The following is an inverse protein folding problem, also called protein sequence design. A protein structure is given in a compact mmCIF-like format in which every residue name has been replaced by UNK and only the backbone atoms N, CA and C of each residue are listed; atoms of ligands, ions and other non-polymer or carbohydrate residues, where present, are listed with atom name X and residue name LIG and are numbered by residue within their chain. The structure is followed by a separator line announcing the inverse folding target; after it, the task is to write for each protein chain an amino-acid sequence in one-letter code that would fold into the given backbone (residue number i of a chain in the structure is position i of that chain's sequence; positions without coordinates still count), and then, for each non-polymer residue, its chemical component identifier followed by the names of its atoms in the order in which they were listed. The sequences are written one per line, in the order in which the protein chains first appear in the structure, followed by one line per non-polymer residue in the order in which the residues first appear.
data_IF_257844150283
#
_entry.id   IF_257844150283
#
_cell.length_a   1.000
_cell.length_b   1.000
_cell.length_c   1.000
_cell.angle_alpha   90.00
_cell.angle_beta   90.00
_cell.angle_gamma   90.00
#
_symmetry.space_group_name_H-M   'P 1'
#
loop_
_entity.id
_entity.type
_entity.pdbx_description
1 polymer ?
#
# COMPACT_ATOMS: atom_id res chain seq x y z
N UNK A 1 7.87 46.53 49.90
CA UNK A 1 7.39 45.40 49.84
C UNK A 1 7.70 45.20 48.53
N UNK A 2 8.64 44.35 48.41
CA UNK A 2 8.92 43.70 46.96
C UNK A 2 9.16 42.41 46.64
N UNK A 3 8.09 42.49 45.96
CA UNK A 3 7.54 40.85 45.40
C UNK A 3 9.24 40.39 44.85
N UNK A 4 9.16 39.22 44.13
CA UNK A 4 9.86 38.19 43.98
C UNK A 4 9.48 37.98 42.41
N UNK A 5 10.46 38.23 41.34
CA UNK A 5 10.63 37.34 39.67
C UNK A 5 10.84 36.39 40.13
N UNK A 6 9.76 35.80 39.23
CA UNK A 6 9.77 34.28 38.81
C UNK A 6 10.08 34.03 37.64
N UNK A 7 11.46 33.64 37.66
CA UNK A 7 11.99 32.90 36.44
C UNK A 7 11.63 32.02 35.34
N UNK A 8 10.70 31.74 34.56
CA UNK A 8 10.41 30.94 33.78
C UNK A 8 11.84 30.38 32.79
N UNK A 9 11.79 29.01 33.74
CA UNK A 9 12.96 28.22 33.11
C UNK A 9 12.14 27.37 31.46
N UNK A 10 12.57 27.78 30.27
CA UNK A 10 12.16 27.00 29.58
C UNK A 10 12.99 25.65 28.91
N UNK A 11 12.60 24.37 28.89
CA UNK A 11 13.00 23.47 28.48
C UNK A 11 13.92 23.39 27.33
N UNK A 12 15.53 23.63 27.29
CA UNK A 12 16.10 23.62 26.11
C UNK A 12 15.88 22.23 25.37
N UNK A 13 15.84 22.40 23.82
CA UNK A 13 15.47 21.31 23.48
C UNK A 13 17.11 20.16 23.34
N UNK A 14 16.96 18.57 23.67
CA UNK A 14 18.04 18.00 23.52
C UNK A 14 18.22 17.77 21.85
N UNK A 15 19.45 18.69 21.06
CA UNK A 15 19.82 18.23 20.39
C UNK A 15 20.80 16.81 19.74
N UNK A 16 19.97 16.07 20.37
CA UNK A 16 20.66 14.52 19.92
C UNK A 16 20.62 14.56 18.26
N UNK A 17 21.37 15.09 17.86
CA UNK A 17 21.62 15.34 15.94
C UNK A 17 22.59 13.87 16.18
N UNK A 18 21.74 12.42 16.34
CA UNK A 18 22.37 11.37 15.40
C UNK A 18 21.89 11.82 14.02
N UNK A 19 21.78 12.48 13.56
CA UNK A 19 22.45 12.62 11.83
C UNK A 19 22.58 11.29 11.64
N UNK A 20 21.58 10.22 11.76
CA UNK A 20 22.10 9.34 10.98
C UNK A 20 22.72 9.64 9.30
N UNK A 21 24.06 9.93 8.98
CA UNK A 21 24.64 10.64 7.83
C UNK A 21 24.55 9.13 7.12
N UNK A 22 23.66 9.06 5.93
CA UNK A 22 23.77 7.95 5.13
C UNK A 22 25.01 8.44 4.29
N UNK A 23 26.28 7.62 4.41
CA UNK A 23 27.40 7.88 3.66
C UNK A 23 27.00 7.00 2.20
N UNK A 24 25.73 7.84 1.59
CA UNK A 24 26.01 7.48 0.03
C UNK A 24 27.16 7.50 -0.58
N UNK A 25 27.65 6.51 -0.90
CA UNK A 25 29.18 6.66 -1.74
C UNK A 25 28.87 7.15 -2.81
N UNK A 26 29.74 8.17 -2.83
CA UNK A 26 29.34 9.81 -4.15
C UNK A 26 30.06 8.68 -5.22
N UNK A 27 29.10 7.66 -5.76
CA UNK A 27 29.55 7.94 -7.01
C UNK A 27 30.16 8.84 -8.19
N UNK A 28 31.39 8.99 -7.76
CA UNK A 28 31.95 9.60 -9.16
C UNK A 28 31.61 9.46 -10.36
N UNK A 29 30.27 10.14 -10.81
CA UNK A 29 30.18 10.42 -12.81
C UNK A 29 31.51 11.21 -13.03
N UNK A 30 32.11 10.56 -13.57
CA UNK A 30 33.27 11.24 -14.48
C UNK A 30 31.98 11.44 -15.69
N UNK A 31 32.06 12.60 -15.89
CA UNK A 31 31.65 13.44 -17.02
C UNK A 31 32.49 13.77 -17.59
N UNK A 32 32.36 13.11 -18.80
CA UNK A 32 33.70 12.88 -19.90
C UNK A 32 32.67 14.75 -20.44
N UNK A 33 33.80 15.52 -20.77
CA UNK A 33 33.11 16.75 -21.25
C UNK A 33 33.95 17.23 -22.73
N UNK A 34 33.44 16.57 -23.56
CA UNK A 34 34.21 16.89 -24.91
C UNK A 34 33.33 15.45 -26.40
N UNK A 35 32.05 16.54 -26.63
CA UNK A 35 31.45 16.76 -27.83
C UNK A 35 30.59 17.75 -28.26
N UNK A 36 31.72 18.72 -28.74
CA UNK A 36 30.86 20.18 -29.49
C UNK A 36 30.99 20.05 -30.86
N UNK A 37 30.06 19.44 -30.94
CA UNK A 37 29.95 18.95 -32.79
C UNK A 37 28.62 18.47 -33.47
N UNK A 38 27.57 18.95 -33.32
CA UNK A 38 26.16 17.83 -33.59
C UNK A 38 25.42 19.76 -34.44
N UNK A 39 25.28 19.88 -35.91
CA UNK A 39 24.66 20.70 -36.33
C UNK A 39 23.37 21.26 -35.97
N UNK A 40 23.11 22.55 -35.65
CA UNK A 40 21.98 23.08 -35.60
C UNK A 40 21.12 22.87 -36.91
N UNK A 41 19.47 22.24 -36.69
CA UNK A 41 18.41 22.73 -37.57
C UNK A 41 17.63 23.23 -37.15
N UNK A 42 17.84 24.55 -37.34
CA UNK A 42 16.50 25.65 -37.08
C UNK A 42 15.34 24.65 -37.63
N UNK A 43 14.32 24.72 -36.74
CA UNK A 43 13.23 24.86 -36.78
C UNK A 43 12.40 25.40 -36.24
N UNK A 44 12.41 26.85 -36.55
CA UNK A 44 11.51 28.09 -37.02
C UNK A 44 10.07 27.36 -37.57
N UNK A 45 9.31 27.13 -36.96
CA UNK A 45 7.56 27.50 -37.37
C UNK A 45 6.78 27.58 -36.28
N UNK A 46 7.06 29.14 -36.46
CA UNK A 46 5.97 29.95 -36.40
C UNK A 46 4.44 30.03 -36.65
N UNK A 47 3.14 29.60 -35.90
CA UNK A 47 2.24 30.60 -36.36
C UNK A 47 1.25 29.63 -35.54
N UNK A 48 0.58 30.64 -34.35
CA UNK A 48 -0.66 30.59 -34.18
C UNK A 48 -1.89 29.38 -34.36
N UNK A 49 -2.33 29.15 -33.50
CA UNK A 49 -3.89 28.47 -33.12
C UNK A 49 -4.52 28.19 -32.04
N UNK A 50 -4.71 29.43 -31.51
CA UNK A 50 -6.27 29.54 -30.25
C UNK A 50 -7.21 28.70 -30.42
N UNK A 51 -7.37 27.45 -29.99
CA UNK A 51 -7.89 27.05 -28.76
C UNK A 51 -8.22 24.98 -28.84
N UNK A 52 -8.16 24.82 -27.63
CA UNK A 52 -8.04 23.48 -27.04
C UNK A 52 -10.21 23.05 -27.86
N UNK A 53 -9.54 22.05 -29.02
CA UNK A 53 -10.83 21.21 -29.34
C UNK A 53 -11.07 20.06 -28.16
N UNK A 54 -11.13 20.15 -27.29
CA UNK A 54 -12.28 19.24 -26.70
C UNK A 54 -12.94 18.19 -27.79
N UNK A 55 -12.13 17.24 -28.25
CA UNK A 55 -12.77 16.05 -28.83
C UNK A 55 -12.72 15.02 -27.87
N UNK A 56 -14.02 15.32 -27.21
CA UNK A 56 -14.51 14.42 -26.66
C UNK A 56 -14.80 12.74 -27.29
N UNK A 57 -14.36 11.94 -27.14
CA UNK A 57 -14.54 10.65 -27.88
C UNK A 57 -16.18 10.20 -27.85
N UNK A 58 -16.95 10.04 -28.84
CA UNK A 58 -17.91 9.69 -29.07
C UNK A 58 -17.97 8.10 -27.70
N UNK A 59 -18.80 8.67 -26.92
CA UNK A 59 -19.41 7.62 -26.24
C UNK A 59 -19.89 6.27 -27.14
N UNK A 60 -19.00 5.49 -27.78
CA UNK A 60 -20.00 3.86 -28.06
C UNK A 60 -20.23 3.21 -26.92
N UNK A 61 -21.08 3.45 -26.58
CA UNK A 61 -21.90 2.65 -25.87
C UNK A 61 -21.99 1.08 -26.63
N UNK A 62 -21.64 0.70 -26.76
CA UNK A 62 -21.77 -1.30 -26.99
C UNK A 62 -23.00 -1.45 -25.86
N UNK A 63 -23.94 -1.43 -26.55
CA UNK A 63 -25.35 -1.90 -25.88
C UNK A 63 -25.13 -3.43 -26.94
N UNK A 64 -25.21 -4.63 -25.74
CA UNK A 64 -25.29 -5.86 -26.13
C UNK A 64 -24.25 -6.81 -26.52
N UNK A 65 -23.32 -6.95 -25.41
CA UNK A 65 -22.93 -8.21 -24.81
C UNK A 65 -24.09 -8.86 -24.18
N UNK A 66 -24.54 -10.04 -24.49
CA UNK A 66 -25.44 -11.31 -23.85
C UNK A 66 -23.96 -11.86 -23.06
N UNK A 67 -24.86 -11.28 -21.32
CA UNK A 67 -24.86 -12.45 -20.65
C UNK A 67 -24.98 -13.56 -20.51
N UNK A 68 -24.96 -14.80 -21.25
CA UNK A 68 -25.05 -15.76 -21.62
C UNK A 68 -25.26 -16.63 -20.23
N UNK A 69 -25.61 -17.24 -19.21
CA UNK A 69 -26.06 -18.12 -18.89
C UNK A 69 -24.99 -19.32 -18.80
N UNK A 70 -24.24 -19.35 -17.31
CA UNK A 70 -23.35 -20.95 -16.77
C UNK A 70 -23.64 -20.33 -15.45
N UNK A 71 -24.96 -21.01 -14.62
CA UNK A 71 -25.16 -22.76 -14.37
C UNK A 71 -24.16 -23.75 -13.88
N UNK A 72 -23.57 -22.78 -12.74
CA UNK A 72 -23.27 -23.78 -12.23
C UNK A 72 -24.07 -23.91 -10.69
N UNK A 73 -25.13 -24.96 -11.05
CA UNK A 73 -25.30 -25.90 -9.55
C UNK A 73 -24.55 -26.05 -8.51
N UNK A 74 -24.04 -24.97 -7.43
CA UNK A 74 -23.76 -25.62 -6.39
C UNK A 74 -24.69 -26.46 -5.78
N UNK A 75 -25.08 -27.76 -6.36
CA UNK A 75 -25.53 -29.03 -5.36
C UNK A 75 -24.20 -30.20 -4.78
N UNK A 76 -23.90 -29.61 -4.08
CA UNK A 76 -22.90 -29.93 -2.79
C UNK A 76 -23.89 -30.38 -1.99
N UNK A 77 -24.47 -31.51 -2.39
CA UNK A 77 -25.13 -32.58 -1.84
C UNK A 77 -23.84 -33.35 -1.00
N UNK A 78 -23.53 -33.51 0.63
CA UNK A 78 -22.86 -34.40 0.91
C UNK A 78 -23.49 -33.69 2.37
N UNK A 79 -24.83 -34.22 3.07
CA UNK A 79 -24.88 -35.37 3.38
C UNK A 79 -23.60 -35.77 4.63
N UNK A 80 -23.34 -35.53 5.25
CA UNK A 80 -22.41 -36.01 6.65
C UNK A 80 -23.42 -36.68 7.21
N UNK A 81 -24.02 -38.07 6.85
CA UNK A 81 -24.48 -39.15 7.62
C UNK A 81 -23.07 -39.80 8.06
N UNK A 82 -23.40 -38.84 9.39
CA UNK A 82 -22.87 -39.66 10.78
C UNK A 82 -23.45 -40.76 11.22
N UNK A 83 -22.85 -41.85 10.26
CA UNK A 83 -22.94 -43.48 10.90
C UNK A 83 -22.54 -43.81 12.06
N UNK A 84 -23.33 -43.22 13.50
CA UNK A 84 -23.38 -43.31 14.31
C UNK A 84 -23.81 -45.60 14.23
N UNK A 85 -22.85 -46.39 13.51
CA UNK A 85 -22.42 -47.44 14.05
C UNK A 85 -22.25 -47.47 15.34
N UNK A 86 -23.36 -47.45 16.41
CA UNK A 86 -22.75 -48.67 17.57
C UNK A 86 -22.89 -50.39 17.12
N UNK A 87 -21.54 -50.71 17.08
CA UNK A 87 -21.65 -52.30 17.66
C UNK A 87 -20.22 -52.58 18.02
N UNK A 88 -20.73 -52.25 19.50
CA UNK A 88 -20.16 -53.65 20.29
C UNK A 88 -19.35 -54.52 19.62
N UNK A 89 -18.43 -54.55 18.61
CA UNK A 89 -18.18 -56.18 18.25
C UNK A 89 -16.65 -56.01 18.80
N UNK A 90 -17.02 -56.90 20.21
CA UNK A 90 -16.54 -57.68 20.65
C UNK A 90 -15.11 -58.13 19.51
N UNK A 91 -14.15 -57.52 19.30
CA UNK A 91 -12.83 -57.80 18.14
C UNK A 91 -12.89 -59.43 18.53
N UNK A 92 -13.19 -60.40 17.37
CA UNK A 92 -13.20 -61.71 17.49
C UNK A 92 -11.33 -62.23 17.48
N UNK A 93 -10.46 -61.24 17.77
CA UNK A 93 -9.19 -61.17 18.13
C UNK A 93 -8.72 -60.95 19.22
N UNK A 94 -9.72 -60.38 20.35
CA UNK A 94 -9.28 -60.53 21.39
C UNK A 94 -9.72 -61.87 22.53
N UNK A 95 -9.08 -62.38 23.74
CA UNK A 95 -8.72 -63.03 24.01
C UNK A 95 -10.25 -63.57 24.69
N UNK A 96 -10.87 -64.77 25.94
CA UNK A 96 -11.42 -64.45 26.77
C UNK A 96 -11.36 -63.39 27.86
N UNK A 97 -9.99 -63.52 28.16
CA UNK A 97 -9.42 -62.40 28.94
C UNK A 97 -9.38 -60.65 29.08
N UNK A 98 -9.84 -60.50 27.35
CA UNK A 98 -9.97 -58.81 26.51
C UNK A 98 -8.52 -59.05 25.95
N UNK A 99 -7.10 -59.54 26.50
CA UNK A 99 -6.25 -58.90 25.54
C UNK A 99 -6.23 -59.53 24.09
N UNK A 100 -5.32 -59.04 22.99
CA UNK A 100 -5.32 -58.47 22.04
C UNK A 100 -4.15 -59.69 21.62
N UNK A 101 -4.80 -60.60 20.99
CA UNK A 101 -3.75 -61.87 20.28
C UNK A 101 -2.73 -61.30 19.69
N UNK A 102 -1.53 -61.30 20.27
CA UNK A 102 -0.09 -61.01 19.76
C UNK A 102 -0.07 -61.80 18.98
N UNK A 103 0.54 -61.23 17.90
CA UNK A 103 0.54 -62.03 15.84
C UNK A 103 -0.41 -62.30 15.47
N UNK A 104 -1.64 -61.80 15.92
CA UNK A 104 -2.91 -61.31 14.59
C UNK A 104 -2.83 -60.51 13.33
N UNK A 105 -1.85 -60.53 12.51
CA UNK A 105 -1.64 -60.00 10.95
C UNK A 105 -3.16 -59.40 10.98
N UNK A 106 -4.36 -59.53 11.66
CA UNK A 106 -5.37 -58.71 10.96
C UNK A 106 -5.52 -57.12 11.93
N UNK A 107 -5.11 -57.06 12.79
CA UNK A 107 -5.19 -56.40 13.92
C UNK A 107 -4.54 -55.17 13.80
N UNK A 108 -3.71 -55.33 13.06
CA UNK A 108 -2.50 -53.99 12.49
C UNK A 108 -2.98 -53.20 11.24
N UNK A 109 -3.68 -54.01 10.30
CA UNK A 109 -4.12 -53.73 9.19
C UNK A 109 -2.69 -54.55 8.12
N UNK A 110 -3.24 -55.28 6.95
CA UNK A 110 -2.17 -56.21 6.30
C UNK A 110 -1.12 -55.23 5.69
N UNK A 111 -1.07 -53.96 5.86
CA UNK A 111 -0.19 -53.23 5.54
C UNK A 111 1.16 -52.72 6.55
N UNK A 112 0.50 -52.84 7.57
CA UNK A 112 1.70 -52.38 9.01
C UNK A 112 2.64 -53.54 9.06
N UNK A 113 2.68 -55.01 9.07
CA UNK A 113 3.83 -55.37 9.61
C UNK A 113 4.80 -55.05 8.34
N UNK A 114 5.53 -53.55 8.13
CA UNK A 114 6.88 -53.49 7.88
C UNK A 114 7.85 -54.75 7.60
N UNK A 115 8.93 -54.51 6.44
CA UNK A 115 9.85 -55.34 6.05
C UNK A 115 10.39 -56.11 6.78
N UNK A 116 10.56 -55.56 8.36
CA UNK A 116 11.23 -55.52 9.93
C UNK A 116 10.70 -56.58 10.76
N UNK A 117 8.80 -57.01 9.97
CA UNK A 117 8.08 -57.98 11.44
C UNK A 117 8.76 -59.36 11.08
N UNK A 118 9.83 -59.42 11.57
CA UNK A 118 9.87 -61.23 11.56
C UNK A 118 8.58 -61.47 13.00
N UNK A 119 7.97 -62.66 12.19
CA UNK A 119 6.98 -63.23 13.43
C UNK A 119 7.36 -64.41 13.90
N UNK A 120 7.51 -64.05 15.09
CA UNK A 120 8.07 -65.10 15.86
C UNK A 120 7.93 -66.54 15.85
N UNK A 121 8.34 -67.97 15.44
CA UNK A 121 7.87 -68.99 15.29
C UNK A 121 6.92 -69.37 16.43
N UNK A 122 5.92 -69.32 16.64
CA UNK A 122 5.01 -70.65 17.67
C UNK A 122 5.17 -71.85 17.67
N UNK A 123 5.68 -72.48 18.35
CA UNK A 123 6.05 -73.73 18.14
C UNK A 123 5.35 -74.64 18.41
N UNK A 124 4.01 -73.68 18.50
CA UNK A 124 2.52 -74.57 19.57
C UNK A 124 1.70 -74.95 17.82
N UNK A 125 2.02 -73.90 17.18
CA UNK A 125 1.20 -73.98 15.66
C UNK A 125 1.60 -75.05 14.49
N UNK A 126 3.32 -74.97 14.93
CA UNK A 126 3.77 -75.93 14.10
C UNK A 126 3.10 -77.56 14.68
N UNK A 127 3.84 -77.78 15.62
CA UNK A 127 3.12 -78.87 16.46
C UNK A 127 1.19 -79.50 16.36
N UNK A 128 0.79 -78.39 15.86
CA UNK A 128 -0.92 -78.84 15.63
C UNK A 128 -0.95 -78.87 13.85
N UNK A 129 -0.16 -78.16 13.31
CA UNK A 129 0.00 -78.49 11.90
C UNK A 129 0.51 -79.42 11.68
N UNK A 130 1.36 -80.05 12.29
CA UNK A 130 1.88 -81.93 11.95
C UNK A 130 0.78 -82.72 12.65
N UNK A 131 -0.03 -82.54 13.64
CA UNK A 131 -1.17 -83.37 14.12
C UNK A 131 -2.06 -83.43 13.11
N UNK A 132 -2.45 -82.24 12.70
CA UNK A 132 -3.52 -82.27 11.70
C UNK A 132 -3.58 -83.08 10.29
N UNK A 133 -2.01 -82.96 9.95
CA UNK A 133 -1.43 -83.23 8.62
C UNK A 133 -1.60 -84.50 8.97
N UNK A 134 -0.75 -85.54 10.07
CA UNK A 134 -1.14 -86.85 10.11
C UNK A 134 -3.05 -87.62 10.34
N UNK A 135 -3.76 -86.55 10.20
CA UNK A 135 -5.17 -87.35 10.77
C UNK A 135 -6.04 -87.25 9.18
N UNK A 136 -5.34 -86.42 8.23
CA UNK A 136 -5.70 -86.22 6.80
C UNK A 136 -5.60 -87.87 6.09
N UNK A 137 -6.46 -87.88 5.25
CA UNK A 137 -6.96 -88.33 4.28
C UNK A 137 -5.86 -87.77 2.98
N UNK A 138 -5.08 -88.84 2.28
CA UNK A 138 -4.28 -88.82 0.68
C UNK A 138 -4.71 -87.85 -0.06
N UNK A 139 -6.48 -88.17 -0.19
CA UNK A 139 -7.69 -87.50 -0.93
C UNK A 139 -7.35 -85.87 -0.41
N UNK A 140 -7.55 -85.75 0.84
CA UNK A 140 -7.87 -84.75 1.49
C UNK A 140 -6.81 -83.57 1.43
N UNK A 141 -5.57 -84.42 1.53
CA UNK A 141 -4.02 -83.71 1.59
C UNK A 141 -4.03 -83.21 -0.17
N UNK A 142 -4.39 -84.04 -1.12
CA UNK A 142 -3.88 -83.45 -2.28
C UNK A 142 -5.21 -82.15 -3.17
N UNK A 143 -6.34 -82.32 -2.00
CA UNK A 143 -7.20 -81.38 -2.66
C UNK A 143 -6.59 -79.60 -2.07
N UNK A 144 -6.22 -79.97 -0.76
CA UNK A 144 -5.44 -78.78 -0.05
C UNK A 144 -4.46 -78.34 -0.64
N UNK A 145 -3.71 -79.14 -0.92
CA UNK A 145 -2.29 -78.73 -1.50
C UNK A 145 -2.56 -78.04 -3.26
N UNK A 146 -3.90 -78.60 -3.69
CA UNK A 146 -4.35 -78.08 -4.64
C UNK A 146 -5.09 -76.31 -5.21
N UNK A 147 -5.91 -76.49 -3.78
CA UNK A 147 -6.14 -74.99 -3.77
C UNK A 147 -5.33 -74.13 -2.79
N UNK A 148 -4.09 -74.69 -2.40
CA UNK A 148 -3.34 -73.67 -1.90
C UNK A 148 -1.96 -73.38 -3.32
N UNK A 149 -2.05 -74.23 -3.86
CA UNK A 149 -1.60 -73.59 -5.45
C UNK A 149 -2.36 -72.72 -6.15
N UNK A 150 -3.25 -72.73 -6.00
CA UNK A 150 -4.14 -72.05 -7.34
C UNK A 150 -4.20 -70.69 -6.27
N UNK A 151 -4.15 -70.28 -4.72
CA UNK A 151 -4.47 -69.11 -3.94
C UNK A 151 -2.92 -68.68 -3.90
N UNK A 152 -1.97 -69.21 -4.04
CA UNK A 152 -0.48 -68.97 -4.42
C UNK A 152 -0.63 -67.90 -5.60
N UNK A 153 -1.14 -68.67 -6.65
CA UNK A 153 -1.19 -68.30 -7.67
C UNK A 153 -1.48 -66.76 -7.98
N UNK A 154 -2.89 -66.65 -7.18
CA UNK A 154 -3.90 -65.66 -7.14
C UNK A 154 -2.86 -64.68 -6.70
N UNK A 155 -2.26 -64.66 -5.58
CA UNK A 155 -1.52 -63.93 -4.40
C UNK A 155 -0.59 -63.10 -5.16
N UNK A 156 0.32 -64.08 -6.38
CA UNK A 156 1.21 -63.70 -6.73
C UNK A 156 1.25 -62.82 -7.82
N UNK A 157 -0.32 -63.12 -8.69
CA UNK A 157 -0.99 -62.12 -9.50
C UNK A 157 -1.27 -60.65 -9.07
N UNK A 158 -2.14 -60.53 -7.77
CA UNK A 158 -2.42 -59.32 -6.65
C UNK A 158 -0.97 -58.57 -6.51
N UNK A 159 -0.12 -59.16 -6.18
CA UNK A 159 1.44 -58.57 -5.69
C UNK A 159 1.77 -58.29 -6.87
N UNK A 160 1.70 -58.61 -8.10
CA UNK A 160 2.17 -58.02 -9.29
C UNK A 160 1.06 -57.11 -10.11
N UNK A 161 -0.04 -56.61 -9.62
CA UNK A 161 -0.41 -56.07 -9.82
C UNK A 161 -1.22 -54.67 -9.03
N UNK A 162 -0.74 -55.19 -7.69
CA UNK A 162 -0.31 -54.04 -6.61
C UNK A 162 0.75 -53.40 -6.90
N UNK A 163 2.10 -53.87 -7.24
CA UNK A 163 3.39 -53.24 -7.83
C UNK A 163 2.98 -52.42 -8.78
N UNK A 164 2.20 -52.36 -9.56
CA UNK A 164 1.77 -51.84 -11.12
C UNK A 164 0.97 -50.99 -10.53
N UNK A 165 0.26 -50.95 -9.87
CA UNK A 165 -0.97 -50.01 -9.51
C UNK A 165 0.18 -48.72 -8.68
N UNK A 166 0.80 -49.16 -7.44
CA UNK A 166 2.35 -48.79 -6.76
C UNK A 166 3.09 -47.58 -7.74
N UNK A 167 3.49 -48.30 -8.98
CA UNK A 167 4.59 -47.52 -9.87
C UNK A 167 3.66 -46.53 -10.29
N UNK A 168 2.16 -46.72 -10.75
CA UNK A 168 1.77 -45.55 -11.40
C UNK A 168 1.27 -44.40 -10.63
N UNK A 169 0.95 -44.88 -9.40
CA UNK A 169 0.72 -43.61 -7.93
C UNK A 169 1.68 -43.10 -7.53
N UNK A 170 2.78 -43.75 -7.74
CA UNK A 170 3.98 -42.68 -7.65
C UNK A 170 4.59 -42.34 -8.64
N UNK A 171 4.38 -42.51 -10.24
CA UNK A 171 4.32 -41.88 -10.94
C UNK A 171 3.63 -40.12 -11.35
N UNK A 172 2.07 -40.80 -10.82
CA UNK A 172 1.38 -39.38 -10.71
C UNK A 172 2.06 -38.69 -9.73
N UNK A 173 2.13 -38.85 -8.75
CA UNK A 173 2.80 -37.60 -7.28
C UNK A 173 4.21 -37.15 -7.84
N UNK A 174 5.10 -37.97 -8.97
CA UNK A 174 6.45 -37.15 -8.89
C UNK A 174 5.71 -36.20 -10.16
N UNK A 175 4.77 -36.27 -11.12
CA UNK A 175 4.74 -35.75 -12.19
C UNK A 175 3.67 -34.40 -11.38
N UNK A 176 2.62 -34.38 -10.38
CA UNK A 176 2.41 -33.49 -9.69
C UNK A 176 2.91 -32.00 -8.95
N UNK A 177 4.35 -33.00 -8.30
CA UNK A 177 5.01 -32.27 -7.83
C UNK A 177 5.68 -31.40 -9.06
N UNK A 178 6.17 -32.07 -9.95
CA UNK A 178 6.50 -31.12 -10.99
C UNK A 178 5.74 -30.10 -11.42
N UNK A 179 4.90 -30.02 -11.65
CA UNK A 179 3.00 -29.36 -11.47
C UNK A 179 3.95 -28.28 -11.05
N UNK A 180 3.51 -28.49 -9.79
CA UNK A 180 3.60 -27.61 -8.61
C UNK A 180 4.81 -26.55 -8.73
N UNK A 181 6.08 -27.30 -8.87
CA UNK A 181 7.32 -26.28 -9.30
C UNK A 181 7.00 -25.70 -10.47
N UNK A 182 6.79 -25.69 -11.68
CA UNK A 182 6.38 -24.99 -12.55
C UNK A 182 5.26 -23.95 -11.55
N UNK A 183 4.30 -24.21 -11.44
CA UNK A 183 3.59 -23.53 -10.81
C UNK A 183 4.06 -22.39 -9.90
N UNK A 184 4.75 -22.62 -8.81
CA UNK A 184 5.71 -22.13 -8.02
C UNK A 184 6.78 -21.00 -8.85
N UNK A 185 7.61 -21.40 -9.85
CA UNK A 185 8.30 -20.74 -10.32
C UNK A 185 8.10 -19.31 -11.18
N UNK A 186 6.20 -19.43 -11.99
CA UNK A 186 6.09 -18.54 -12.54
C UNK A 186 5.42 -17.63 -11.95
N UNK A 187 4.54 -17.74 -10.61
CA UNK A 187 4.21 -16.97 -8.95
C UNK A 187 5.44 -16.46 -9.15
N UNK A 188 6.56 -17.20 -8.79
CA UNK A 188 8.11 -15.84 -8.04
C UNK A 188 8.03 -15.12 -9.12
N UNK A 189 7.95 -15.57 -11.02
CA UNK A 189 8.39 -14.00 -11.89
C UNK A 189 7.58 -13.30 -11.64
N UNK A 190 6.01 -13.80 -11.68
CA UNK A 190 4.92 -12.94 -11.91
C UNK A 190 4.88 -11.56 -10.74
N UNK A 191 5.37 -12.35 -9.71
CA UNK A 191 5.54 -11.26 -8.45
C UNK A 191 6.79 -10.50 -8.36
N UNK A 192 7.97 -10.64 -9.03
CA UNK A 192 9.30 -10.04 -9.25
C UNK A 192 8.45 -8.99 -10.07
N UNK A 193 7.88 -9.32 -11.32
CA UNK A 193 7.33 -8.28 -12.58
C UNK A 193 6.19 -7.32 -11.70
N UNK A 194 5.30 -7.65 -10.63
CA UNK A 194 4.11 -6.92 -9.91
C UNK A 194 4.87 -5.93 -9.22
N UNK A 195 5.93 -6.32 -8.59
CA UNK A 195 6.91 -5.72 -7.98
C UNK A 195 8.30 -4.66 -8.38
N UNK A 196 8.25 -4.79 -9.46
CA UNK A 196 8.94 -4.19 -10.41
C UNK A 196 8.06 -2.83 -11.22
N UNK A 197 6.87 -3.41 -11.34
CA UNK A 197 5.66 -2.03 -11.97
C UNK A 197 5.18 -1.27 -10.84
N UNK A 198 4.93 -1.93 -9.85
CA UNK A 198 4.94 -1.22 -8.46
C UNK A 198 5.81 0.21 -7.85
N UNK A 199 7.54 -0.43 -7.86
CA UNK A 199 8.27 0.52 -7.94
C UNK A 199 8.13 1.48 -8.57
N UNK A 200 8.45 1.13 -10.37
CA UNK A 200 7.99 2.55 -11.34
C UNK A 200 6.48 3.21 -10.85
N UNK A 201 5.38 2.99 -10.78
CA UNK A 201 4.45 3.66 -10.97
C UNK A 201 4.81 4.59 -8.84
N UNK A 202 5.23 4.18 -8.05
CA UNK A 202 5.41 4.59 -6.84
C UNK A 202 7.02 5.94 -7.20
N UNK A 203 7.99 5.51 -8.18
CA UNK A 203 8.90 6.75 -8.12
C UNK A 203 7.81 7.70 -9.10
N UNK A 204 6.98 7.77 -9.98
CA UNK A 204 6.41 8.58 -10.73
C UNK A 204 5.78 9.36 -9.97
N UNK A 205 5.12 8.46 -8.66
CA UNK A 205 4.09 9.10 -8.13
C UNK A 205 4.73 10.68 -7.14
N UNK A 206 5.93 10.18 -6.89
CA UNK A 206 6.78 11.01 -5.80
C UNK A 206 7.64 12.17 -6.93
N UNK A 207 7.79 12.02 -7.93
CA UNK A 207 7.85 12.66 -8.90
C UNK A 207 6.67 14.14 -8.82
N UNK A 208 5.67 13.63 -9.35
CA UNK A 208 4.39 14.12 -9.50
C UNK A 208 4.17 15.12 -8.39
N UNK A 209 4.55 14.59 -7.27
CA UNK A 209 4.04 15.16 -6.00
C UNK A 209 4.99 16.03 -5.63
N UNK A 210 6.58 16.24 -5.63
CA UNK A 210 6.77 16.89 -5.94
C UNK A 210 6.75 18.17 -6.62
N UNK A 211 6.53 18.11 -8.03
CA UNK A 211 6.05 19.19 -9.23
C UNK A 211 4.65 19.87 -8.14
N UNK A 212 3.71 19.12 -7.80
CA UNK A 212 2.65 19.75 -6.86
C UNK A 212 3.02 20.57 -5.76
N UNK A 213 4.08 19.96 -5.14
CA UNK A 213 4.33 21.07 -3.80
C UNK A 213 4.96 22.27 -4.73
N UNK A 214 6.57 22.31 -5.58
CA UNK A 214 7.10 23.30 -6.23
C UNK A 214 5.80 24.24 -6.59
N UNK A 215 4.79 23.60 -7.33
CA UNK A 215 3.83 25.15 -7.77
C UNK A 215 2.49 25.37 -6.59
N UNK A 216 2.37 24.56 -5.36
CA UNK A 216 2.08 25.99 -4.24
C UNK A 216 2.80 26.31 -3.61
N UNK A 217 4.40 26.04 -3.55
CA UNK A 217 5.13 27.28 -3.17
C UNK A 217 5.12 28.31 -4.40
N UNK A 218 5.01 27.96 -5.42
CA UNK A 218 4.89 29.06 -6.40
C UNK A 218 3.43 30.34 -6.21
N UNK A 219 2.53 29.60 -6.11
CA UNK A 219 1.39 29.58 -6.20
C UNK A 219 1.31 31.08 -4.99
N UNK A 220 1.90 30.18 -3.68
CA UNK A 220 1.92 30.95 -2.07
C UNK A 220 2.59 31.98 -2.27
N UNK A 221 3.72 31.82 -3.13
CA UNK A 221 4.66 33.49 -3.03
C UNK A 221 3.89 34.24 -3.61
N UNK A 222 3.11 34.35 -5.07
CA UNK A 222 2.60 35.34 -5.69
C UNK A 222 1.77 35.56 -5.31
N UNK A 223 0.95 34.96 -4.61
CA UNK A 223 -0.17 35.47 -3.77
C UNK A 223 0.40 36.51 -2.70
N UNK A 224 1.45 35.96 -1.61
CA UNK A 224 2.06 37.13 -0.98
C UNK A 224 2.51 38.36 -1.68
N UNK A 225 3.09 37.58 -3.23
CA UNK A 225 3.28 39.14 -3.35
C UNK A 225 2.20 39.88 -3.81
N UNK A 226 0.95 39.59 -4.38
CA UNK A 226 -0.37 40.10 -4.94
C UNK A 226 -0.90 41.31 -3.65
N UNK A 227 -0.76 40.24 -2.37
CA UNK A 227 -1.18 41.41 -0.89
C UNK A 227 -0.16 42.34 -0.49
N UNK A 228 1.03 42.08 -0.68
CA UNK A 228 2.34 43.37 -0.42
C UNK A 228 1.90 44.68 -1.28
N UNK A 229 1.53 43.93 -2.92
CA UNK A 229 1.71 45.78 -3.98
C UNK A 229 0.39 46.11 -3.62
N UNK A 230 -1.07 45.54 -3.14
CA UNK A 230 -2.16 45.76 -2.76
C UNK A 230 -2.18 46.62 -1.44
N UNK A 231 -1.11 46.67 -0.25
CA UNK A 231 -1.19 46.75 0.81
C UNK A 231 -0.06 48.22 0.25
N UNK A 232 0.95 48.21 -0.44
CA UNK A 232 1.78 49.43 -0.96
C UNK A 232 0.79 50.58 -1.32
N UNK A 233 -0.34 50.16 -2.78
CA UNK A 233 -1.20 50.99 -3.03
C UNK A 233 -2.15 51.53 -2.00
N UNK A 234 -2.96 50.90 -0.82
CA UNK A 234 -3.52 51.49 0.08
C UNK A 234 -2.88 52.43 0.77
N UNK A 235 -1.05 52.31 1.25
CA UNK A 235 -0.87 53.18 1.72
C UNK A 235 -0.87 54.55 0.54
N UNK A 236 -0.30 54.29 -0.66
CA UNK A 236 0.09 55.63 -1.07
C UNK A 236 -1.51 56.71 -1.41
N UNK A 237 -2.83 55.88 -1.79
CA UNK A 237 -3.90 55.91 -1.22
C UNK A 237 -4.17 57.23 0.03
N UNK A 238 -3.93 56.66 0.43
CA UNK A 238 -3.92 57.10 2.32
C UNK A 238 -3.13 58.08 2.33
N UNK A 239 -2.00 58.31 1.49
CA UNK A 239 -1.07 59.27 2.00
C UNK A 239 -1.08 60.65 0.99
N UNK A 240 -2.10 60.14 -0.25
CA UNK A 240 -2.99 61.32 -1.03
C UNK A 240 -3.91 62.16 -0.74
N UNK A 241 -4.81 61.22 0.14
CA UNK A 241 -6.00 61.68 1.23
C UNK A 241 -5.17 62.61 2.02
N UNK A 242 -4.33 62.38 3.24
CA UNK A 242 -3.62 63.04 3.69
C UNK A 242 -3.22 64.41 3.46
N UNK A 243 -2.72 64.30 2.12
CA UNK A 243 -1.88 65.57 1.67
C UNK A 243 -3.09 66.27 1.22
N UNK A 244 -4.38 65.79 0.45
CA UNK A 244 -5.10 67.08 -0.01
C UNK A 244 -6.02 67.21 0.50
N UNK A 245 -5.79 66.39 2.44
CA UNK A 245 -6.27 67.77 3.77
C UNK A 245 -5.44 68.42 4.32
N UNK A 246 -4.25 68.29 4.18
CA UNK A 246 -3.28 69.34 4.93
C UNK A 246 -3.40 70.57 4.05
N UNK A 247 -3.50 70.20 2.41
CA UNK A 247 -3.43 71.83 2.08
C UNK A 247 -4.79 72.16 2.29
N UNK A 248 -6.12 71.24 2.34
CA UNK A 248 -7.40 72.18 2.79
C UNK A 248 -7.07 72.62 3.89
N UNK A 249 -6.73 72.13 4.87
CA UNK A 249 -6.16 73.00 6.39
C UNK A 249 -5.73 74.38 5.80
N UNK A 250 -4.11 74.35 5.58
CA UNK A 250 -3.50 75.39 5.04
C UNK A 250 -3.57 76.52 4.49
N UNK A 251 -4.90 75.69 3.29
CA UNK A 251 -5.88 76.89 2.93
C UNK A 251 -6.57 77.67 3.66
N UNK A 252 -7.77 77.10 5.02
CA UNK A 252 -8.30 77.39 5.49
C UNK A 252 -7.35 78.74 6.75
N UNK A 253 -6.31 77.99 7.04
CA UNK A 253 -5.90 79.07 7.62
C UNK A 253 -4.85 80.28 7.32
N UNK A 254 -4.59 80.20 5.80
CA UNK A 254 -4.49 81.61 5.04
C UNK A 254 -5.64 82.17 4.64
N UNK A 255 -7.07 81.40 4.26
CA UNK A 255 -7.99 82.69 4.69
C UNK A 255 -8.10 82.99 5.96
N UNK A 256 -8.12 82.45 7.09
CA UNK A 256 -8.24 83.00 8.23
C UNK A 256 -7.23 84.38 8.62
N UNK A 257 -5.90 84.27 8.55
CA UNK A 257 -5.09 85.03 8.12
C UNK A 257 -5.55 86.42 7.27
N UNK A 258 -5.73 86.03 6.18
CA UNK A 258 -6.48 87.05 5.29
C UNK A 258 -7.72 88.17 6.29
N UNK A 259 -8.32 86.92 6.51
CA UNK A 259 -9.56 87.82 7.21
C UNK A 259 -9.19 88.91 8.20
N UNK A 260 -8.42 88.42 9.04
CA UNK A 260 -7.62 89.14 10.54
C UNK A 260 -6.82 90.08 9.78
N UNK A 261 -5.97 89.93 8.94
CA UNK A 261 -4.85 91.59 8.54
C UNK A 261 -6.01 91.86 7.72
N UNK A 262 -7.11 91.58 6.98
CA UNK A 262 -8.13 92.75 6.77
C UNK A 262 -9.05 93.39 7.61
N UNK A 263 -8.98 92.92 9.16
CA UNK A 263 -9.65 93.70 10.43
C UNK A 263 -8.21 94.73 10.65
N UNK A 264 -7.45 94.18 10.48
CA UNK A 264 -6.22 94.72 11.59
C UNK A 264 -5.93 96.22 10.61
N UNK A 265 -5.75 96.25 9.32
CA UNK A 265 -5.73 97.00 8.22
C UNK A 265 -6.78 98.14 8.41
N UNK A 266 -8.12 97.86 8.41
CA UNK A 266 -9.11 98.96 8.57
C UNK A 266 -8.94 99.38 10.59
N UNK A 267 -9.05 98.71 10.82
CA UNK A 267 -8.25 99.13 13.00
C UNK A 267 -7.22 100.10 12.81
N UNK A 268 -6.08 100.14 12.07
CA UNK A 268 -5.06 100.67 11.79
C UNK A 268 -5.49 102.01 11.05
N UNK A 269 -6.19 101.97 10.18
CA UNK A 269 -6.58 103.07 9.38
C UNK A 269 -7.67 103.76 10.49
N UNK A 270 -8.73 103.72 10.74
CA UNK A 270 -9.32 104.29 11.96
C UNK A 270 -8.48 104.56 13.20
N UNK A 271 -7.73 103.99 13.92
CA UNK A 271 -6.79 104.84 14.44
C UNK A 271 -5.62 105.97 13.79
N UNK A 272 -4.96 105.52 12.94
CA UNK A 272 -4.22 107.19 11.97
C UNK A 272 -5.42 108.09 11.81
N UNK A 273 -6.55 107.56 11.54
CA UNK A 273 -7.60 109.22 11.44
C UNK A 273 -7.91 109.68 12.70
N UNK A 274 -7.87 108.88 13.68
CA UNK A 274 -8.44 109.49 15.25
C UNK A 274 -7.35 110.22 15.85
N UNK A 275 -5.62 109.67 15.47
CA UNK A 275 -4.98 110.73 15.49
C UNK A 275 -4.32 112.04 15.09
N UNK A 276 -5.05 111.60 13.45
CA UNK A 276 -4.40 112.89 13.07
C UNK A 276 -5.70 114.43 13.26
N UNK A 277 -6.65 113.44 13.64
CA UNK A 277 -7.62 114.49 14.26
C UNK A 277 -7.51 115.23 15.76
N UNK A 278 -6.93 114.83 16.55
CA UNK A 278 -6.20 115.18 17.70
C UNK A 278 -5.52 115.96 17.49
N UNK A 279 -4.69 116.01 16.29
CA UNK A 279 -3.28 116.93 16.21
C UNK A 279 -3.53 118.69 15.61
N UNK A 280 -4.96 118.60 15.07
CA UNK A 280 -5.14 119.64 14.66
C UNK A 280 -6.15 120.65 15.61
N UNK A 281 -5.89 120.26 16.81
CA UNK A 281 -6.93 121.05 18.11
C UNK A 281 -5.67 121.23 19.43
N UNK A 282 -4.41 121.21 18.69
CA UNK A 282 -3.50 122.15 20.07
C UNK A 282 -2.56 122.80 19.46
N UNK A 283 -2.81 123.92 17.98
CA UNK A 283 -2.44 125.06 17.94
C UNK A 283 -3.08 126.34 17.90
N UNK A 284 -3.54 126.59 18.92
CA UNK A 284 -3.43 128.08 19.59
C UNK A 284 -3.37 127.82 21.17
N UNK A 285 -2.24 128.66 21.10
CA UNK A 285 -1.45 129.28 21.97
C UNK A 285 -0.52 130.34 21.73
#
# INVERSE_FOLDING_TARGET
MTSPSTASLSPTPNSDDRSIYFDAPLSHFHMNPSNPGGPSTDVTNDSNGWLPATDLPPETHPNGAAVTRGGSHLKSSSSTRSLKRSSSRRSLFTNSEGRTIEGSTFIAGAAMTGPGSTGEPNENLAFRAATADASLTSKQRSRIAKSEAQDAKHLSRVIKQEAKTEKRALGVAINELAALQKVQTLAIRNEARAQAARTKIFADFQKEEALFLAARSKFEAAQSRLNSEDETMEIVRNNAQEATERLQEKAQEVDSLRTMFGVDERERAAKMTELEGKHKSCVIC
#
